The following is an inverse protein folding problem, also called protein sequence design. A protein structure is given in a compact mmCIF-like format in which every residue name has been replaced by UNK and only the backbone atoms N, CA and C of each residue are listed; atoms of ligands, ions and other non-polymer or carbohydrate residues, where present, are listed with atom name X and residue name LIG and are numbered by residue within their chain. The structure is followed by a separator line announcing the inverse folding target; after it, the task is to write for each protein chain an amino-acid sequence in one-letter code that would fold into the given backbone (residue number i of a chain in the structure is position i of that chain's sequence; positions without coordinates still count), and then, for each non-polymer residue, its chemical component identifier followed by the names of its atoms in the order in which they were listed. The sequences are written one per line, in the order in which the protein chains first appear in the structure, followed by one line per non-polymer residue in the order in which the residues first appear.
data_IF_262096261679
#
_entry.id   IF_262096261679
#
_cell.length_a   1.000
_cell.length_b   1.000
_cell.length_c   1.000
_cell.angle_alpha   90.00
_cell.angle_beta   90.00
_cell.angle_gamma   90.00
#
_symmetry.space_group_name_H-M   'P 1'
#
loop_
_entity.id
_entity.type
_entity.pdbx_description
1 polymer ?
#
# COMPACT_ATOMS: atom_id res chain seq x y z
N UNK A 1 -15.66 -10.80 -27.55
CA UNK A 1 -15.95 -11.43 -26.24
C UNK A 1 -16.08 -10.61 -24.56
N UNK A 2 -16.61 -9.42 -24.96
CA UNK A 2 -16.98 -8.16 -23.90
C UNK A 2 -17.72 -8.72 -22.89
N UNK A 3 -17.14 -9.25 -21.73
CA UNK A 3 -18.78 -10.03 -20.70
C UNK A 3 -18.24 -11.12 -20.07
N UNK A 4 -16.99 -10.24 -18.69
CA UNK A 4 -16.87 -10.73 -17.06
C UNK A 4 -15.77 -9.81 -17.05
N UNK A 5 -15.34 -8.58 -17.49
CA UNK A 5 -14.18 -7.57 -17.18
C UNK A 5 -15.19 -7.27 -15.76
N UNK A 6 -14.25 -7.55 -15.00
CA UNK A 6 -14.72 -7.10 -13.38
C UNK A 6 -14.85 -5.75 -13.34
N UNK A 7 -15.98 -5.19 -12.67
CA UNK A 7 -16.24 -3.99 -12.39
C UNK A 7 -15.47 -3.01 -11.57
N UNK A 8 -13.99 -3.29 -11.77
CA UNK A 8 -12.85 -2.41 -11.26
C UNK A 8 -13.29 -0.83 -11.28
N UNK A 9 -13.52 -0.32 -9.86
CA UNK A 9 -13.49 1.25 -10.20
C UNK A 9 -12.11 1.92 -10.00
N UNK A 10 -11.69 2.18 -11.03
CA UNK A 10 -10.41 2.69 -11.21
C UNK A 10 -10.21 4.01 -9.29
N UNK A 11 -11.11 4.37 -9.19
CA UNK A 11 -10.71 5.34 -7.87
C UNK A 11 -11.01 4.63 -6.58
N UNK A 12 -11.61 3.42 -6.36
CA UNK A 12 -11.43 2.81 -5.34
C UNK A 12 -9.91 2.13 -5.58
N UNK A 13 -9.57 1.27 -6.38
CA UNK A 13 -8.00 1.16 -6.56
C UNK A 13 -7.07 2.21 -6.28
N UNK A 14 -7.12 3.50 -6.54
CA UNK A 14 -6.22 4.57 -6.31
C UNK A 14 -6.58 4.75 -5.01
N UNK A 15 -7.54 4.90 -4.42
CA UNK A 15 -8.08 4.97 -2.93
C UNK A 15 -7.16 3.96 -1.82
N UNK A 16 -7.44 2.85 -2.39
CA UNK A 16 -6.96 1.59 -1.55
C UNK A 16 -5.83 1.73 -1.31
N UNK A 17 -4.91 1.74 -2.93
CA UNK A 17 -3.66 2.12 -3.00
C UNK A 17 -2.60 2.85 -1.89
N UNK A 18 -3.62 3.96 -2.17
CA UNK A 18 -3.01 5.15 -0.60
C UNK A 18 -3.47 4.51 0.65
N UNK A 19 -4.35 4.29 1.10
CA UNK A 19 -4.15 3.96 1.93
C UNK A 19 -3.58 2.06 2.80
N UNK A 20 -3.06 1.06 1.40
CA UNK A 20 -1.88 0.34 1.86
C UNK A 20 -0.48 0.99 2.17
N UNK A 21 -0.50 1.97 1.11
CA UNK A 21 0.72 3.15 1.76
C UNK A 21 1.04 3.89 3.12
N UNK A 22 -0.08 4.25 2.97
CA UNK A 22 -0.14 5.03 4.57
C UNK A 22 0.04 4.02 5.44
N UNK A 23 -0.98 2.94 5.71
CA UNK A 23 -0.56 1.92 6.07
C UNK A 23 1.18 1.52 6.47
N UNK A 24 1.33 0.99 5.20
CA UNK A 24 2.48 0.58 5.20
C UNK A 24 3.77 1.54 5.85
N UNK A 25 3.80 2.70 5.51
CA UNK A 25 4.63 3.74 6.33
C UNK A 25 4.38 4.06 7.82
N UNK A 26 3.51 3.55 8.42
CA UNK A 26 2.94 4.22 9.13
C UNK A 26 3.43 3.03 10.59
N UNK A 27 3.28 1.78 10.06
CA UNK A 27 4.18 0.44 10.82
C UNK A 27 5.12 0.29 10.76
N UNK A 28 5.75 1.23 9.40
CA UNK A 28 7.71 1.18 9.50
C UNK A 28 7.96 2.50 10.62
N UNK A 29 7.35 3.34 10.73
CA UNK A 29 7.59 4.58 11.83
C UNK A 29 7.64 4.27 13.29
N UNK A 30 6.36 3.19 13.44
CA UNK A 30 6.13 2.94 14.48
C UNK A 30 7.12 1.72 15.54
N UNK A 31 7.85 0.53 13.96
CA UNK A 31 8.46 0.13 14.65
C UNK A 31 10.05 0.68 14.72
N UNK A 32 10.48 1.83 13.88
CA UNK A 32 11.52 2.35 14.38
C UNK A 32 11.32 3.50 15.52
N UNK A 33 10.11 4.00 16.08
CA UNK A 33 10.18 4.54 17.66
C UNK A 33 9.71 3.13 18.33
N UNK A 34 9.30 2.22 18.05
CA UNK A 34 9.64 1.18 19.65
C UNK A 34 11.29 0.91 19.35
N UNK A 35 12.00 0.75 18.68
CA UNK A 35 13.14 0.47 18.17
C UNK A 35 14.16 1.74 19.39
N UNK A 36 13.78 2.59 18.91
CA UNK A 36 14.48 4.09 19.72
C UNK A 36 14.32 3.69 21.00
N UNK A 37 12.75 4.00 21.30
CA UNK A 37 12.58 3.76 22.51
C UNK A 37 13.14 2.76 23.93
N UNK A 38 13.36 1.06 23.16
CA UNK A 38 13.55 0.38 23.78
C UNK A 38 14.98 0.11 24.06
N UNK A 39 16.14 1.21 23.12
CA UNK A 39 17.29 1.13 23.11
C UNK A 39 18.00 2.44 24.36
N UNK A 40 16.89 3.39 24.33
CA UNK A 40 16.54 4.29 25.27
C UNK A 40 16.81 3.70 26.96
N UNK A 41 15.61 2.45 26.68
CA UNK A 41 15.17 2.34 28.08
C UNK A 41 16.71 1.19 28.65
N UNK A 42 17.25 0.87 27.69
CA UNK A 42 18.52 0.23 28.02
C UNK A 42 19.74 0.80 28.84
N UNK A 43 19.35 2.70 28.86
CA UNK A 43 20.06 3.35 29.02
C UNK A 43 19.51 3.15 30.87
N UNK A 44 18.58 3.23 31.18
CA UNK A 44 17.47 3.51 32.23
C UNK A 44 18.01 2.87 33.95
N UNK A 45 19.23 1.81 33.43
CA UNK A 45 20.25 1.03 34.76
C UNK A 45 19.45 -0.39 34.81
N UNK A 46 19.97 -1.04 35.79
CA UNK A 46 20.43 -2.40 35.50
C UNK A 46 19.64 -2.62 37.28
N UNK A 47 18.64 -2.20 37.62
CA UNK A 47 17.99 -2.59 38.27
C UNK A 47 16.85 -3.71 37.94
N UNK A 48 16.65 -4.61 39.14
CA UNK A 48 15.81 -5.88 39.07
C UNK A 48 14.47 -5.76 37.92
N UNK A 49 14.13 -4.13 38.51
CA UNK A 49 12.50 -4.26 37.44
C UNK A 49 12.82 -4.17 36.33
N UNK A 50 13.61 -3.20 35.80
CA UNK A 50 14.07 -2.93 34.25
C UNK A 50 15.01 -4.10 33.58
N UNK A 51 15.43 -5.18 34.71
CA UNK A 51 15.96 -6.26 34.10
C UNK A 51 14.35 -7.13 33.81
N UNK A 52 13.90 -7.24 34.66
CA UNK A 52 12.66 -8.18 34.44
C UNK A 52 11.61 -7.59 33.71
N UNK A 53 11.70 -6.63 32.96
CA UNK A 53 10.94 -5.68 32.25
C UNK A 53 11.69 -6.17 30.67
N UNK A 54 12.96 -6.13 30.74
CA UNK A 54 13.70 -6.20 29.49
C UNK A 54 13.89 -7.62 29.35
N UNK A 55 13.90 -8.63 30.04
CA UNK A 55 13.90 -10.41 29.72
C UNK A 55 12.58 -10.75 29.07
N UNK A 56 11.43 -10.24 29.51
CA UNK A 56 10.34 -10.27 29.59
C UNK A 56 9.90 -9.33 27.73
N UNK A 57 10.13 -7.71 27.60
CA UNK A 57 10.08 -7.54 26.42
C UNK A 57 11.10 -7.25 25.39
N UNK A 58 12.22 -7.53 25.41
CA UNK A 58 12.88 -7.60 24.28
C UNK A 58 13.09 -8.81 23.46
N UNK A 59 12.63 -9.79 23.51
CA UNK A 59 12.98 -10.57 22.56
C UNK A 59 11.54 -10.13 22.12
N UNK A 60 10.43 -10.26 22.17
CA UNK A 60 9.11 -10.10 21.20
C UNK A 60 9.39 -8.78 20.54
N UNK A 61 9.73 -7.61 21.00
CA UNK A 61 10.19 -6.44 20.64
C UNK A 61 11.30 -6.41 19.52
N UNK A 62 12.56 -7.07 19.92
CA UNK A 62 13.10 -7.18 18.81
C UNK A 62 12.84 -8.37 17.40
N UNK A 63 11.85 -9.22 17.25
CA UNK A 63 10.82 -10.00 16.62
C UNK A 63 10.45 -8.31 16.04
N UNK A 64 9.27 -7.63 16.67
CA UNK A 64 8.62 -6.68 15.65
C UNK A 64 9.83 -5.93 15.28
N UNK A 65 10.55 -5.33 15.67
CA UNK A 65 11.43 -4.07 15.24
C UNK A 65 12.29 -4.90 13.58
N UNK A 66 12.60 -6.32 14.06
CA UNK A 66 12.85 -7.03 12.90
C UNK A 66 11.44 -7.03 11.90
N UNK A 67 10.57 -7.54 11.80
CA UNK A 67 9.57 -8.03 10.79
C UNK A 67 8.19 -7.04 10.64
N UNK A 68 8.73 -5.72 10.97
CA UNK A 68 7.38 -4.64 11.21
C UNK A 68 8.04 -3.81 9.82
N UNK A 69 9.38 -3.77 9.86
CA UNK A 69 9.58 -3.04 8.49
C UNK A 69 8.70 -3.49 6.80
N UNK A 70 9.72 -4.77 6.98
CA UNK A 70 9.11 -6.10 5.76
C UNK A 70 7.88 -6.00 5.53
N UNK A 71 6.81 -5.92 6.80
CA UNK A 71 5.45 -5.53 6.80
C UNK A 71 5.35 -4.35 6.00
N UNK A 72 5.37 -3.33 6.02
CA UNK A 72 5.42 -2.04 6.43
C UNK A 72 5.98 -1.97 4.64
N UNK A 73 6.97 -2.12 4.04
CA UNK A 73 7.16 -2.59 2.33
C UNK A 73 6.13 -3.32 1.85
N UNK A 74 5.96 -4.85 2.37
CA UNK A 74 4.91 -5.43 1.61
C UNK A 74 3.81 -4.98 1.37
N UNK A 75 3.10 -4.26 2.47
CA UNK A 75 1.80 -3.31 2.84
C UNK A 75 2.04 -1.97 1.40
N UNK A 76 3.17 -1.29 0.98
CA UNK A 76 3.99 -0.16 0.40
C UNK A 76 3.17 -0.59 -0.89
N UNK A 77 4.30 -2.17 -1.08
CA UNK A 77 4.09 -2.29 -2.55
C UNK A 77 2.83 -2.89 -3.01
N UNK A 78 1.74 -3.48 -2.56
CA UNK A 78 0.39 -3.53 -2.58
C UNK A 78 0.38 -2.25 -2.65
N UNK A 79 -0.02 -1.40 -2.37
CA UNK A 79 -0.36 0.27 -2.30
C UNK A 79 0.06 0.40 -3.97
N UNK A 80 1.49 0.53 -4.11
CA UNK A 80 1.76 0.64 -5.79
C UNK A 80 1.43 -0.08 -6.70
N UNK A 81 0.99 -1.34 -6.62
CA UNK A 81 -0.05 -1.96 -7.19
C UNK A 81 -1.27 -1.78 -7.35
N UNK A 82 -1.85 -1.43 -6.47
CA UNK A 82 -3.56 -0.79 -6.92
C UNK A 82 -3.24 -0.02 -7.39
N UNK A 83 -2.69 1.21 -6.81
CA UNK A 83 -2.78 2.84 -7.73
C UNK A 83 -2.40 2.44 -9.21
N UNK A 84 -1.11 1.38 -9.43
CA UNK A 84 -0.95 1.33 -10.94
C UNK A 84 -1.57 0.09 -11.63
N UNK A 85 -2.58 -0.45 -11.06
CA UNK A 85 -3.85 -0.55 -11.65
C UNK A 85 -4.55 -0.10 -11.77
N UNK A 86 -5.00 1.01 -11.34
CA UNK A 86 -6.26 1.87 -11.51
C UNK A 86 -5.81 2.89 -12.32
N UNK A 87 -4.69 3.18 -12.67
CA UNK A 87 -4.34 4.34 -13.51
C UNK A 87 -4.06 3.19 -15.29
N UNK A 88 -3.92 1.66 -14.98
CA UNK A 88 -4.18 1.35 -16.27
C UNK A 88 -5.46 1.29 -16.97
N UNK A 89 -6.37 0.86 -15.47
CA UNK A 89 -7.88 0.97 -16.22
C UNK A 89 -8.03 2.32 -16.81
N UNK A 90 -7.93 2.89 -15.88
CA UNK A 90 -8.67 4.51 -16.49
C UNK A 90 -7.55 4.92 -17.86
N UNK A 91 -6.74 4.78 -18.02
CA UNK A 91 -5.93 4.63 -19.39
C UNK A 91 -6.55 3.90 -20.32
N UNK A 92 -6.95 2.64 -20.08
CA UNK A 92 -7.43 2.03 -21.47
C UNK A 92 -8.80 2.60 -21.75
N UNK A 93 -9.86 2.74 -20.55
CA UNK A 93 -11.20 3.35 -21.16
C UNK A 93 -10.81 4.47 -21.63
N UNK A 94 -9.94 5.47 -21.34
CA UNK A 94 -9.85 6.59 -22.24
C UNK A 94 -9.34 6.08 -23.74
N UNK A 95 -8.63 5.09 -24.01
CA UNK A 95 -7.90 4.81 -25.05
C UNK A 95 -9.22 4.30 -25.66
N UNK A 96 -10.04 3.81 -25.30
CA UNK A 96 -11.75 3.01 -26.04
C UNK A 96 -12.67 3.97 -26.66
N UNK A 97 -12.96 4.41 -25.47
CA UNK A 97 -13.68 5.98 -25.44
C UNK A 97 -13.08 6.93 -26.91
N UNK A 98 -11.77 7.05 -26.72
CA UNK A 98 -11.28 8.12 -27.97
C UNK A 98 -11.18 7.02 -29.47
N UNK A 99 -10.69 6.07 -29.31
CA UNK A 99 -11.25 4.82 -30.52
C UNK A 99 -12.47 4.83 -30.77
N UNK A 100 -13.59 4.37 -30.18
CA UNK A 100 -14.92 4.67 -30.84
C UNK A 100 -15.34 5.95 -31.48
N UNK A 101 -14.97 7.31 -30.50
CA UNK A 101 -15.15 8.86 -31.10
C UNK A 101 -14.56 8.60 -32.12
N UNK A 102 -12.97 8.18 -32.92
CA UNK A 102 -12.72 8.67 -34.34
C UNK A 102 -13.31 7.41 -35.33
N UNK A 103 -13.73 6.67 -34.37
CA UNK A 103 -14.68 5.35 -35.22
C UNK A 103 -16.05 5.90 -36.00
N UNK A 104 -16.72 6.48 -34.85
CA UNK A 104 -17.92 7.24 -34.99
C UNK A 104 -17.78 8.11 -36.06
N UNK A 105 -16.83 9.39 -35.89
CA UNK A 105 -16.20 10.87 -36.58
C UNK A 105 -15.94 9.96 -38.20
N UNK A 106 -15.44 8.67 -38.58
CA UNK A 106 -14.73 8.17 -39.65
C UNK A 106 -16.28 7.67 -40.31
N UNK A 107 -17.58 7.57 -39.91
CA UNK A 107 -18.21 6.77 -40.43
C UNK A 107 -18.91 7.52 -41.54
N UNK A 108 -18.87 6.88 -42.74
CA UNK A 108 -19.73 7.28 -44.17
C UNK A 108 -20.99 7.53 -44.38
N UNK A 109 -21.75 8.87 -44.28
CA UNK A 109 -23.34 8.78 -44.38
C UNK A 109 -23.69 8.20 -45.40
N UNK A 110 -24.28 7.13 -45.07
CA UNK A 110 -25.34 6.24 -46.15
C UNK A 110 -26.42 7.25 -45.44
N UNK A 111 -26.47 8.15 -46.19
CA UNK A 111 -28.09 9.10 -46.34
C UNK A 111 -29.06 7.97 -47.80
N UNK A 112 -29.84 7.54 -47.07
CA UNK A 112 -30.91 6.94 -48.74
C UNK A 112 -31.90 8.68 -49.12
#
# INVERSE_FOLDING_TARGET
MAGAGYDVDPAVLKAQGGAFKDIGSDFSAAAKKLAATLKEAEDWGDDDLIKYFMDVYSPVSAGLVESMPALGEGLSTIGEKLGATGEHYATTEQDQHDHLARYAASRPNFAN
#
